data_IF_573684177529
#
_entry.id   IF_573684177529
#
_cell.length_a   1.000
_cell.length_b   1.000
_cell.length_c   1.000
_cell.angle_alpha   90.00
_cell.angle_beta   90.00
_cell.angle_gamma   90.00
#
_symmetry.space_group_name_H-M   'P 1'
#
loop_
_entity.id
_entity.type
_entity.pdbx_description
1 polymer ?
#
# COMPACT_ATOMS: atom_id res chain seq x y z
N UNK A 1 -65.30 -24.84 2.51
CA UNK A 1 -63.96 -24.80 1.95
C UNK A 1 -63.15 -23.72 2.12
N UNK A 2 -61.77 -23.28 2.83
CA UNK A 2 -62.01 -21.86 3.13
C UNK A 2 -60.74 -21.80 2.39
N UNK A 3 -59.98 -20.35 1.40
CA UNK A 3 -59.31 -20.18 1.12
C UNK A 3 -58.13 -19.63 2.03
N UNK A 4 -56.89 -19.95 1.93
CA UNK A 4 -56.04 -19.35 3.08
C UNK A 4 -54.65 -18.31 1.93
N UNK A 5 -54.53 -17.22 2.43
CA UNK A 5 -54.06 -16.32 1.96
C UNK A 5 -52.62 -16.73 2.12
N UNK A 6 -51.96 -16.22 1.20
CA UNK A 6 -50.21 -16.68 1.11
C UNK A 6 -49.61 -15.22 1.47
N UNK A 7 -48.38 -15.54 2.56
CA UNK A 7 -47.96 -14.20 3.12
C UNK A 7 -46.73 -13.50 2.56
N UNK A 8 -47.38 -12.47 2.00
CA UNK A 8 -46.29 -11.24 1.21
C UNK A 8 -44.85 -11.61 1.62
N UNK A 9 -43.83 -11.65 1.26
CA UNK A 9 -42.51 -11.48 1.48
C UNK A 9 -42.17 -9.96 1.83
N UNK A 10 -42.25 -9.89 3.16
CA UNK A 10 -41.96 -8.32 3.63
C UNK A 10 -40.26 -8.32 3.96
N UNK A 11 -39.91 -7.56 2.37
CA UNK A 11 -38.27 -7.60 2.13
C UNK A 11 -38.16 -6.11 3.72
N UNK A 12 -37.09 -6.53 4.48
CA UNK A 12 -36.63 -5.10 5.23
C UNK A 12 -36.31 -4.36 4.65
N UNK A 13 -37.17 -3.09 5.44
CA UNK A 13 -36.68 -1.93 4.80
C UNK A 13 -35.21 -1.54 5.51
N UNK A 14 -34.51 -0.54 4.39
CA UNK A 14 -33.98 0.13 4.55
C UNK A 14 -32.93 0.61 6.08
N UNK A 15 -32.51 0.31 5.73
CA UNK A 15 -30.95 0.00 7.00
C UNK A 15 -30.16 1.75 6.54
N UNK A 16 -30.92 2.63 7.44
CA UNK A 16 -30.28 4.08 7.88
C UNK A 16 -29.22 4.56 6.90
N UNK A 17 -29.83 5.66 6.29
CA UNK A 17 -28.78 6.56 5.50
C UNK A 17 -28.01 7.32 7.25
N UNK A 18 -27.00 6.54 7.05
CA UNK A 18 -26.06 7.28 7.96
C UNK A 18 -25.66 7.95 6.64
N UNK A 19 -25.24 9.13 6.28
CA UNK A 19 -24.07 10.11 5.56
C UNK A 19 -22.48 9.59 5.93
N UNK A 20 -22.78 8.21 5.16
CA UNK A 20 -21.97 7.28 5.23
C UNK A 20 -20.35 8.13 4.56
N UNK A 21 -19.64 9.04 4.76
CA UNK A 21 -18.44 9.68 5.10
C UNK A 21 -17.39 8.48 4.74
N UNK A 22 -16.78 8.43 3.34
CA UNK A 22 -16.22 6.94 3.05
C UNK A 22 -14.87 7.47 3.07
N UNK A 23 -13.75 7.17 4.31
CA UNK A 23 -12.47 7.76 4.79
C UNK A 23 -11.66 6.88 4.44
N UNK A 24 -10.51 7.05 3.69
CA UNK A 24 -9.17 6.94 3.38
C UNK A 24 -8.15 6.86 4.28
N UNK A 25 -7.37 6.21 4.58
CA UNK A 25 -5.78 6.41 5.02
C UNK A 25 -5.03 6.17 4.28
N UNK A 26 -4.11 7.17 4.41
CA UNK A 26 -3.06 7.57 3.79
C UNK A 26 -2.06 6.52 3.97
N UNK A 27 -1.28 6.11 2.72
CA UNK A 27 -0.03 5.41 2.96
C UNK A 27 0.80 5.47 1.74
N UNK A 28 2.29 5.03 2.12
CA UNK A 28 3.36 5.40 0.87
C UNK A 28 2.85 5.15 -0.43
N UNK A 29 3.37 5.10 -1.45
CA UNK A 29 3.70 5.08 -2.82
C UNK A 29 4.58 4.38 -2.92
N UNK A 30 4.92 3.49 -4.04
CA UNK A 30 6.43 2.91 -4.35
C UNK A 30 7.47 3.58 -4.76
N UNK A 31 7.05 4.89 -4.74
CA UNK A 31 8.07 5.69 -4.94
C UNK A 31 8.29 7.15 -4.10
N UNK A 32 7.37 6.88 -3.45
CA UNK A 32 7.26 8.29 -2.21
C UNK A 32 7.14 9.70 -2.65
N UNK A 33 6.31 9.83 -4.12
CA UNK A 33 6.02 10.97 -4.46
C UNK A 33 4.62 11.83 -4.49
N UNK A 34 3.66 10.44 -4.77
CA UNK A 34 2.51 10.89 -4.05
C UNK A 34 1.97 9.91 -3.11
N UNK A 35 1.17 10.15 -1.63
CA UNK A 35 0.15 9.33 -1.42
C UNK A 35 -0.40 8.06 -1.99
N UNK A 36 -0.64 6.91 -1.62
CA UNK A 36 -1.51 5.82 -1.83
C UNK A 36 -2.86 6.39 -0.69
N UNK A 37 -3.82 6.27 -1.05
CA UNK A 37 -5.46 6.47 -0.15
C UNK A 37 -6.16 4.39 -0.30
N UNK A 38 -5.93 4.04 0.97
CA UNK A 38 -6.26 3.08 1.47
C UNK A 38 -7.54 2.78 2.37
N UNK A 39 -8.56 2.26 1.32
CA UNK A 39 -9.97 2.45 2.38
C UNK A 39 -10.27 0.96 2.72
N UNK A 40 -10.41 1.05 3.70
CA UNK A 40 -10.86 -0.70 4.85
C UNK A 40 -12.29 -0.61 4.86
N UNK A 41 -12.85 -1.83 4.12
CA UNK A 41 -14.25 -2.25 3.83
C UNK A 41 -14.49 -2.83 5.42
N UNK A 42 -15.66 -1.94 6.07
CA UNK A 42 -16.31 -1.94 7.05
C UNK A 42 -16.50 -3.55 7.54
N UNK A 43 -16.76 -3.90 8.29
CA UNK A 43 -16.82 -5.38 8.87
C UNK A 43 -16.28 -6.83 7.87
N UNK A 44 -15.20 -6.20 7.05
CA UNK A 44 -14.64 -7.13 6.30
C UNK A 44 -12.25 -6.69 6.63
N UNK A 45 -11.64 -7.86 6.45
CA UNK A 45 -10.34 -7.84 6.46
C UNK A 45 -9.94 -7.25 4.77
N UNK A 46 -10.86 -6.80 4.19
CA UNK A 46 -10.49 -6.11 2.66
C UNK A 46 -10.26 -4.60 2.60
N UNK A 47 -9.60 -4.67 1.66
CA UNK A 47 -9.50 -3.02 1.16
C UNK A 47 -9.48 -2.96 -0.06
N UNK A 48 -9.37 -1.69 -0.75
CA UNK A 48 -9.62 -1.23 -2.28
C UNK A 48 -8.02 0.29 -1.80
N UNK A 49 -6.89 -0.43 -2.65
CA UNK A 49 -5.92 0.90 -2.70
C UNK A 49 -6.10 2.06 -3.83
N UNK A 50 -6.20 2.86 -4.11
CA UNK A 50 -6.11 3.99 -4.66
C UNK A 50 -4.93 4.95 -4.70
N UNK A 51 -4.31 5.25 -6.11
CA UNK A 51 -3.43 6.22 -6.64
C UNK A 51 -3.90 7.24 -6.65
N UNK A 52 -3.31 8.21 -6.48
CA UNK A 52 -3.32 9.68 -6.81
C UNK A 52 -2.70 9.54 -8.70
N UNK A 53 -4.08 9.94 -9.18
CA UNK A 53 -4.08 10.45 -10.84
C UNK A 53 -3.98 12.27 -11.13
N UNK A 54 -4.87 12.77 -10.80
CA UNK A 54 -4.82 14.09 -10.66
C UNK A 54 -5.23 15.13 -9.47
N UNK A 55 -5.08 16.73 -9.88
CA UNK A 55 -5.69 17.45 -9.21
C UNK A 55 -6.24 18.34 -10.12
N UNK A 56 -7.55 18.53 -9.01
CA UNK A 56 -8.19 19.78 -9.38
C UNK A 56 -8.69 20.50 -8.70
N UNK A 57 -8.85 22.30 -9.15
CA UNK A 57 -9.31 23.03 -7.77
C UNK A 57 -10.51 22.74 -7.03
N UNK A 58 -11.16 21.90 -6.92
CA UNK A 58 -11.46 21.30 -5.53
C UNK A 58 -11.66 19.99 -5.48
N UNK A 59 -11.04 19.29 -6.08
CA UNK A 59 -10.63 17.72 -5.79
C UNK A 59 -9.44 17.00 -6.25
N UNK A 60 -8.99 16.67 -5.79
CA UNK A 60 -8.33 15.07 -6.29
C UNK A 60 -8.97 13.69 -7.08
N UNK A 61 -8.39 13.67 -7.78
CA UNK A 61 -9.07 12.30 -8.87
C UNK A 61 -8.16 10.84 -8.15
N UNK A 62 -7.99 10.13 -7.47
CA UNK A 62 -7.55 8.84 -7.17
C UNK A 62 -8.23 7.95 -8.43
N UNK A 63 -7.78 7.05 -8.48
CA UNK A 63 -7.92 5.78 -9.45
C UNK A 63 -7.26 4.44 -8.94
N UNK A 64 -8.15 3.43 -8.80
CA UNK A 64 -7.94 2.04 -7.88
C UNK A 64 -6.30 1.40 -8.71
N UNK A 65 -5.57 0.83 -7.83
CA UNK A 65 -4.40 0.81 -8.47
C UNK A 65 -4.49 -0.51 -9.09
N UNK A 66 -5.29 -1.52 -8.36
CA UNK A 66 -5.33 -3.23 -8.83
C UNK A 66 -6.58 -2.96 -10.59
N UNK A 67 -7.33 -2.15 -10.48
CA UNK A 67 -8.25 -2.05 -11.36
C UNK A 67 -6.90 -1.67 -12.52
N UNK A 68 -6.26 -0.66 -12.26
CA UNK A 68 -5.27 -0.16 -13.30
C UNK A 68 -4.10 -1.68 -13.54
N UNK A 69 -3.63 -2.20 -13.15
CA UNK A 69 -3.02 -3.17 -13.09
C UNK A 69 -3.55 -4.23 -14.36
N UNK A 70 -4.89 -4.42 -14.34
CA UNK A 70 -5.54 -5.61 -14.96
C UNK A 70 -6.20 -4.75 -16.65
N UNK A 71 -5.76 -3.71 -16.73
CA UNK A 71 -6.02 -2.71 -17.59
C UNK A 71 -7.73 -1.61 -17.58
N UNK A 72 -8.26 -1.70 -16.35
CA UNK A 72 -9.67 -1.01 -16.08
C UNK A 72 -8.91 0.48 -15.71
N UNK A 73 -9.60 1.70 -15.99
CA UNK A 73 -9.52 2.61 -15.55
C UNK A 73 -10.34 3.04 -14.55
N UNK A 74 -10.78 2.80 -13.15
CA UNK A 74 -11.63 2.90 -12.10
C UNK A 74 -10.98 4.69 -11.63
N UNK A 75 -11.80 4.65 -11.54
CA UNK A 75 -11.46 6.25 -11.03
C UNK A 75 -12.33 6.87 -9.57
N UNK A 76 -11.98 7.77 -8.85
CA UNK A 76 -13.00 8.03 -7.59
C UNK A 76 -12.46 9.75 -7.35
N UNK A 77 -13.71 10.72 -6.71
CA UNK A 77 -13.20 12.19 -6.20
C UNK A 77 -12.93 11.95 -4.82
N UNK A 78 -12.16 12.52 -4.32
CA UNK A 78 -11.93 12.46 -3.04
C UNK A 78 -11.04 13.65 -2.32
N UNK A 79 -12.09 14.83 -1.71
CA UNK A 79 -11.45 15.89 -0.84
C UNK A 79 -10.30 15.49 0.59
N UNK A 80 -9.71 15.93 0.37
CA UNK A 80 -8.38 15.49 1.31
C UNK A 80 -8.58 14.33 1.65
N UNK A 81 -9.04 13.42 2.46
CA UNK A 81 -9.30 11.53 2.56
C UNK A 81 -10.62 11.03 2.54
N UNK A 82 -11.65 12.39 2.34
CA UNK A 82 -12.94 11.85 2.27
C UNK A 82 -13.26 11.19 0.45
N UNK A 83 -13.50 10.17 0.21
CA UNK A 83 -13.87 10.21 -1.17
C UNK A 83 -15.51 10.18 -1.08
N UNK A 84 -15.89 11.23 -2.16
CA UNK A 84 -17.31 11.80 -2.23
C UNK A 84 -17.96 10.33 -2.78
N UNK A 85 -17.98 9.32 -2.92
CA UNK A 85 -18.93 7.99 -3.55
C UNK A 85 -17.79 6.95 -2.87
N UNK A 86 -19.22 6.04 -2.83
CA UNK A 86 -18.66 4.54 -1.64
C UNK A 86 -17.54 3.98 -2.70
N UNK A 87 -16.56 3.49 -2.50
CA UNK A 87 -15.16 3.10 -3.20
C UNK A 87 -16.06 1.40 -3.22
N UNK A 88 -16.51 1.01 -2.94
CA UNK A 88 -17.58 -0.53 -2.86
C UNK A 88 -18.36 -0.80 -3.71
N UNK A 89 -19.24 0.59 -4.41
CA UNK A 89 -19.88 0.44 -5.36
C UNK A 89 -19.37 1.25 -6.60
N UNK A 90 -17.99 1.25 -6.64
CA UNK A 90 -17.27 1.33 -7.95
C UNK A 90 -17.35 0.59 -9.05
N UNK A 91 -17.79 0.24 -10.14
CA UNK A 91 -17.05 -0.94 -10.82
C UNK A 91 -16.01 -1.35 -10.78
N UNK A 92 -15.86 -1.98 -10.36
CA UNK A 92 -14.53 -2.69 -9.84
C UNK A 92 -14.18 -3.92 -11.04
N UNK A 93 -13.31 -4.02 -11.56
CA UNK A 93 -13.22 -5.83 -11.93
C UNK A 93 -12.24 -6.19 -11.49
N UNK A 94 -11.26 -5.27 -10.34
CA UNK A 94 -10.60 -6.32 -9.54
C UNK A 94 -11.15 -6.93 -7.79
N UNK A 95 -10.93 -7.81 -7.65
CA UNK A 95 -10.88 -8.53 -6.25
C UNK A 95 -9.82 -7.15 -5.47
N UNK A 96 -11.10 -7.40 -4.44
CA UNK A 96 -10.44 -6.64 -2.64
C UNK A 96 -8.99 -7.67 -2.18
N UNK A 97 -8.14 -7.10 -1.75
CA UNK A 97 -6.99 -7.61 -1.27
C UNK A 97 -7.17 -7.71 0.30
N UNK A 98 -6.73 -8.64 1.02
CA UNK A 98 -6.29 -8.65 2.50
C UNK A 98 -5.17 -7.28 2.97
N UNK A 99 -5.54 -6.65 3.71
CA UNK A 99 -5.62 -5.76 4.50
C UNK A 99 -4.01 -5.73 4.75
N UNK A 100 -3.72 -7.06 5.60
CA UNK A 100 -2.24 -7.64 5.77
C UNK A 100 -1.10 -7.34 4.81
N UNK A 101 -1.56 -8.18 3.81
CA UNK A 101 -1.23 -8.10 2.50
C UNK A 101 -0.85 -6.82 1.91
N UNK A 102 -1.99 -5.59 1.92
CA UNK A 102 -1.54 -4.37 1.47
C UNK A 102 -0.53 -3.44 2.40
N UNK A 103 -0.61 -3.47 3.32
CA UNK A 103 -0.25 -3.02 5.04
C UNK A 103 1.69 -3.39 4.61
N UNK A 104 1.64 -4.81 4.66
CA UNK A 104 2.81 -5.14 4.18
C UNK A 104 3.81 -4.43 3.11
N UNK A 105 2.74 -4.67 1.73
CA UNK A 105 3.89 -4.17 0.31
C UNK A 105 3.78 -2.66 0.74
N UNK A 106 3.13 -1.94 1.11
CA UNK A 106 3.24 0.00 2.13
C UNK A 106 4.18 -0.16 2.47
N UNK A 107 4.56 -0.78 3.55
CA UNK A 107 5.42 -0.70 4.68
C UNK A 107 7.02 -1.11 3.95
N UNK A 108 6.90 -2.07 3.12
CA UNK A 108 8.06 -2.91 1.92
C UNK A 108 8.60 -1.63 0.94
N UNK A 109 7.43 -0.94 0.67
CA UNK A 109 7.92 0.47 -0.17
C UNK A 109 8.42 1.29 0.99
N UNK A 110 8.08 1.72 1.64
CA UNK A 110 8.69 2.61 2.74
C UNK A 110 10.34 2.12 3.39
N UNK A 111 10.53 0.85 3.43
CA UNK A 111 11.58 0.26 4.05
C UNK A 111 12.67 0.71 2.64
N UNK A 112 12.32 0.53 1.24
CA UNK A 112 12.88 0.24 0.19
C UNK A 112 13.13 1.75 0.07
N UNK A 113 12.03 2.80 0.46
CA UNK A 113 12.26 4.10 0.16
C UNK A 113 13.84 4.83 1.33
N UNK A 114 13.58 4.13 2.71
CA UNK A 114 14.59 4.79 3.99
C UNK A 114 16.45 4.49 3.32
N UNK A 115 16.07 2.88 2.76
CA UNK A 115 16.93 2.04 2.40
C UNK A 115 17.74 3.21 1.04
N UNK A 116 17.05 3.88 0.75
CA UNK A 116 17.52 4.82 -0.75
C UNK A 116 18.32 6.07 -0.17
N UNK A 117 17.56 6.53 0.67
CA UNK A 117 17.68 8.13 1.12
C UNK A 117 18.51 8.06 2.33
N UNK A 118 18.51 6.87 3.63
CA UNK A 118 19.40 7.50 4.87
C UNK A 118 20.62 6.33 4.21
N UNK A 119 21.83 7.01 4.84
CA UNK A 119 23.03 6.62 4.34
C UNK A 119 23.60 5.44 5.66
N UNK A 120 22.70 5.35 7.12
CA UNK A 120 22.74 4.36 8.13
C UNK A 120 23.09 2.68 6.94
N UNK A 121 22.10 3.04 5.79
CA UNK A 121 21.78 1.59 5.15
C UNK A 121 23.23 1.34 4.33
N UNK A 122 24.12 2.08 4.09
CA UNK A 122 25.37 2.27 2.77
C UNK A 122 25.99 0.81 3.31
N UNK A 123 26.20 0.62 4.83
CA UNK A 123 27.31 -0.43 5.26
C UNK A 123 26.33 -2.01 5.44
N UNK A 124 24.53 -1.34 5.50
CA UNK A 124 24.32 -3.24 5.74
C UNK A 124 24.05 -3.81 4.55
N UNK A 125 24.75 -5.10 4.91
CA UNK A 125 24.15 -6.83 3.91
C UNK A 125 22.73 -6.22 3.81
N UNK A 126 22.32 -7.00 2.32
CA UNK A 126 20.67 -7.31 2.25
C UNK A 126 20.23 -8.27 2.93
N UNK A 127 20.54 -8.89 4.33
CA UNK A 127 19.90 -10.14 5.25
C UNK A 127 19.78 -9.17 6.32
N UNK A 128 20.71 -8.04 6.87
CA UNK A 128 20.41 -7.43 7.86
C UNK A 128 19.45 -5.94 7.47
N UNK A 129 19.23 -5.90 6.32
CA UNK A 129 17.96 -4.97 5.80
C UNK A 129 17.05 -5.82 6.32
N UNK A 130 16.68 -7.04 5.72
CA UNK A 130 15.56 -8.16 5.82
C UNK A 130 15.12 -8.37 7.18
N UNK A 131 16.34 -8.72 8.32
CA UNK A 131 15.62 -8.72 9.60
C UNK A 131 15.34 -7.55 10.26
N UNK A 132 15.98 -6.22 9.90
CA UNK A 132 15.64 -4.91 11.06
C UNK A 132 14.10 -4.91 10.01
N UNK A 133 13.59 -5.06 8.83
CA UNK A 133 12.28 -4.82 8.70
C UNK A 133 11.43 -6.07 8.55
N UNK A 134 11.55 -6.89 9.50
CA UNK A 134 10.95 -7.84 10.18
C UNK A 134 10.29 -8.15 11.35
N UNK A 135 12.01 -7.32 12.20
CA UNK A 135 11.56 -6.50 13.37
C UNK A 135 10.54 -5.16 13.31
N UNK A 136 10.75 -4.10 12.66
CA UNK A 136 10.24 -3.48 12.97
C UNK A 136 8.45 -3.60 12.52
N UNK A 137 8.15 -4.80 11.69
CA UNK A 137 6.95 -5.74 11.34
C UNK A 137 6.23 -6.00 12.86
N UNK A 138 6.91 -6.72 13.65
CA UNK A 138 6.50 -7.37 14.67
C UNK A 138 6.29 -6.54 15.96
N UNK A 139 7.16 -5.18 15.75
CA UNK A 139 6.84 -4.03 16.80
C UNK A 139 6.24 -2.86 16.56
N UNK A 140 5.38 -3.48 15.08
CA UNK A 140 4.27 -2.31 14.42
C UNK A 140 3.29 -1.85 15.46
N UNK A 141 3.05 -0.74 15.58
CA UNK A 141 1.55 -0.41 15.92
C UNK A 141 0.49 -0.19 15.81
N UNK A 142 -0.10 -1.32 15.54
CA UNK A 142 -1.71 -1.81 14.80
C UNK A 142 -2.58 -1.17 15.78
N UNK A 143 -3.92 -0.67 14.97
CA UNK A 143 -5.05 0.21 15.32
C UNK A 143 -5.47 -1.30 16.56
N UNK A 144 -5.58 -0.75 17.58
CA UNK A 144 -6.33 -1.62 18.58
C UNK A 144 -5.37 -2.43 19.16
N UNK A 145 -3.95 -2.86 19.06
CA UNK A 145 -3.27 -3.56 19.23
C UNK A 145 -3.26 -5.33 18.58
N UNK A 146 -3.91 -4.97 17.23
CA UNK A 146 -4.25 -6.29 16.72
C UNK A 146 -3.44 -7.32 16.34
N UNK A 147 -3.74 -8.47 17.27
CA UNK A 147 -2.21 -9.68 17.22
C UNK A 147 -2.69 -10.09 16.50
N UNK A 148 -3.71 -10.43 16.06
CA UNK A 148 -4.35 -11.29 14.23
C UNK A 148 -3.43 -10.70 13.41
N UNK A 149 -3.77 -9.62 12.80
CA UNK A 149 -3.12 -8.45 11.46
C UNK A 149 -1.93 -8.91 12.10
N UNK A 150 -0.96 -8.68 13.27
CA UNK A 150 0.61 -8.49 13.27
C UNK A 150 0.62 -10.08 12.91
N UNK A 151 0.44 -11.58 13.48
CA UNK A 151 0.25 -12.56 12.88
C UNK A 151 0.51 -12.71 11.09
N UNK A 152 -0.95 -12.43 10.55
CA UNK A 152 -0.41 -12.32 9.03
C UNK A 152 0.32 -11.27 8.36
N UNK A 153 0.47 -10.10 8.99
CA UNK A 153 1.82 -9.22 8.06
C UNK A 153 3.17 -9.96 8.37
N UNK A 154 3.22 -10.66 9.54
CA UNK A 154 4.69 -11.59 9.51
C UNK A 154 4.57 -12.53 8.72
N UNK A 155 3.30 -13.28 8.43
CA UNK A 155 3.29 -14.66 7.69
C UNK A 155 3.38 -13.52 6.24
N UNK A 156 2.59 -12.57 5.92
CA UNK A 156 2.52 -12.23 4.56
C UNK A 156 4.31 -11.70 4.16
N UNK A 157 4.99 -11.39 5.06
CA UNK A 157 6.12 -11.20 4.97
C UNK A 157 7.26 -12.36 4.46
N UNK A 158 7.01 -12.99 5.17
CA UNK A 158 7.68 -14.08 5.31
C UNK A 158 7.48 -15.44 4.21
N UNK A 159 5.96 -15.27 3.42
CA UNK A 159 5.63 -16.03 2.76
C UNK A 159 6.06 -15.86 1.23
N UNK A 160 6.52 -14.70 0.94
CA UNK A 160 6.94 -13.85 0.09
C UNK A 160 8.39 -14.18 -0.08
N UNK A 161 9.31 -14.63 1.17
CA UNK A 161 10.62 -15.45 1.48
C UNK A 161 11.80 -14.34 0.86
N UNK A 162 12.41 -14.56 1.62
CA UNK A 162 14.08 -13.63 1.53
C UNK A 162 14.28 -13.53 -0.07
N UNK A 163 14.18 -15.25 -0.41
CA UNK A 163 14.75 -14.98 -2.27
C UNK A 163 14.14 -14.30 -2.88
N UNK A 164 12.79 -13.81 -2.65
CA UNK A 164 12.05 -13.00 -4.01
C UNK A 164 12.44 -11.34 -3.67
N UNK A 165 12.89 -11.28 -2.53
CA UNK A 165 12.67 -9.34 -1.99
C UNK A 165 14.19 -8.99 -2.33
N UNK A 166 15.43 -10.32 -1.61
CA UNK A 166 16.85 -10.15 -1.86
C UNK A 166 17.11 -9.28 -3.13
N UNK A 167 17.03 -9.73 -4.61
CA UNK A 167 17.43 -8.88 -5.92
C UNK A 167 16.75 -7.05 -5.23
N UNK A 168 15.74 -7.46 -4.50
CA UNK A 168 15.06 -5.45 -5.04
C UNK A 168 16.02 -4.97 -4.05
N UNK A 169 16.09 -5.46 -2.53
CA UNK A 169 16.60 -4.82 -1.69
C UNK A 169 18.06 -4.71 -2.08
N UNK A 170 19.28 -5.40 -2.43
CA UNK A 170 20.71 -5.03 -2.86
C UNK A 170 20.35 -4.30 -4.28
N UNK A 171 19.22 -4.38 -5.49
CA UNK A 171 19.32 -2.93 -6.17
C UNK A 171 19.60 -1.82 -5.41
N UNK A 172 18.62 -1.60 -4.38
CA UNK A 172 18.37 -0.22 -3.40
C UNK A 172 19.66 -0.04 -2.89
N UNK A 173 20.31 -1.11 -2.36
CA UNK A 173 21.43 -0.96 -1.79
C UNK A 173 22.72 -0.09 -2.51
N UNK A 174 22.71 -1.24 -3.89
CA UNK A 174 23.64 -0.70 -5.18
C UNK A 174 23.64 1.15 -5.00
N UNK A 175 22.25 1.62 -5.02
CA UNK A 175 22.20 3.05 -5.13
C UNK A 175 23.31 3.87 -4.17
N UNK A 176 23.71 3.18 -2.93
CA UNK A 176 24.76 4.31 -2.04
C UNK A 176 25.93 3.92 -2.80
N UNK A 177 26.65 2.84 -3.43
CA UNK A 177 27.46 2.73 -4.07
C UNK A 177 27.83 3.54 -5.62
N UNK A 178 27.06 4.04 -6.24
CA UNK A 178 27.01 4.85 -7.13
C UNK A 178 27.06 6.41 -6.41
N UNK A 179 26.66 6.74 -5.74
CA UNK A 179 26.97 8.11 -5.02
C UNK A 179 28.71 8.40 -3.90
N UNK A 180 29.37 6.93 -4.09
CA UNK A 180 30.19 7.21 -4.27
C UNK A 180 31.37 6.99 -4.96
N UNK A 181 30.51 6.58 -6.14
CA UNK A 181 31.85 7.09 -7.06
C UNK A 181 32.06 8.54 -7.74
N UNK A 182 32.57 9.58 -7.45
CA UNK A 182 32.33 10.61 -7.53
C UNK A 182 33.38 10.88 -8.48
N UNK A 183 33.51 12.09 -9.46
CA UNK A 183 34.60 11.98 -10.67
C UNK A 183 35.95 12.64 -9.70
N UNK A 184 36.10 12.54 -8.74
CA UNK A 184 37.40 12.67 -7.81
C UNK A 184 38.38 12.12 -7.40
N UNK A 185 38.42 10.82 -7.91
CA UNK A 185 39.58 9.72 -8.43
C UNK A 185 39.71 9.04 -9.89
N UNK A 186 40.13 10.74 -10.60
CA UNK A 186 40.59 9.64 -11.72
C UNK A 186 41.85 9.99 -11.54
N UNK A 187 42.63 9.00 -11.85
CA UNK A 187 44.17 9.24 -11.52
C UNK A 187 44.69 9.72 -12.53
N UNK A 188 44.86 11.56 -12.67
CA UNK A 188 45.82 11.99 -13.42
C UNK A 188 46.68 11.01 -13.43
N UNK A 189 46.71 10.91 -15.03
CA UNK A 189 47.96 10.38 -15.44
C UNK A 189 49.64 10.97 -15.66
N UNK A 190 50.33 10.70 -15.14
CA UNK A 190 51.26 11.08 -15.01
C UNK A 190 52.21 10.89 -16.20
N UNK A 191 52.41 12.74 -16.89
CA UNK A 191 52.71 12.88 -18.06
C UNK A 191 54.71 12.31 -17.62
N UNK A 192 54.95 11.16 -17.96
CA UNK A 192 56.45 11.04 -17.86
C UNK A 192 57.58 11.71 -19.14
N UNK A 193 58.23 12.15 -18.35
CA UNK A 193 59.04 13.41 -18.80
C UNK A 193 60.18 12.05 -19.40
#
# INVERSE_FOLDING_TARGET
MSEIPAPSPQVPAQVAASSSRFFGKREVSKHGKRDVLVYSIPETRMVYSFSHLRTNKSHDVYRCIRCQAQGSYVKIRVVGDEFLEDPCSIGHICLTRNIARETDTRKFYEDMQNVRKDENYVSMRTKQVWYKGLRERNECDLPGGDQVLRKELLAEYYQRGFKKRKRQIARNLAKHKDKRANMGFVPSRKNSI
#
